data_IF_907204111567
#
_entry.id   IF_907204111567
#
_cell.length_a   1.000
_cell.length_b   1.000
_cell.length_c   1.000
_cell.angle_alpha   90.00
_cell.angle_beta   90.00
_cell.angle_gamma   90.00
#
_symmetry.space_group_name_H-M   'P 1'
#
loop_
_entity.id
_entity.type
_entity.pdbx_description
1 polymer ?
#
# COMPACT_ATOMS: atom_id res chain seq x y z
N UNK A 1 61.10 37.13 -92.36
CA UNK A 1 62.10 37.88 -91.26
C UNK A 1 62.14 37.02 -90.40
N UNK A 2 63.40 36.78 -89.83
CA UNK A 2 63.62 36.13 -88.49
C UNK A 2 63.15 34.94 -88.34
N UNK A 3 64.31 33.96 -88.36
CA UNK A 3 64.14 32.83 -87.99
C UNK A 3 64.74 32.84 -86.33
N UNK A 4 64.54 31.61 -85.54
CA UNK A 4 65.86 30.94 -84.01
C UNK A 4 64.78 30.18 -83.41
N UNK A 5 64.86 29.30 -82.40
CA UNK A 5 66.14 28.23 -82.84
C UNK A 5 65.96 27.23 -81.87
N UNK A 6 66.04 25.83 -82.60
CA UNK A 6 66.18 24.49 -81.05
C UNK A 6 67.22 24.40 -80.79
N UNK A 7 67.27 23.93 -79.07
CA UNK A 7 68.09 22.75 -78.85
C UNK A 7 68.10 22.85 -76.91
N UNK A 8 68.91 22.13 -76.44
CA UNK A 8 67.95 20.73 -75.49
C UNK A 8 68.56 20.29 -74.37
N UNK A 9 67.83 19.41 -73.26
CA UNK A 9 68.13 18.98 -72.32
C UNK A 9 69.29 19.50 -71.60
N UNK A 10 69.06 19.28 -70.06
CA UNK A 10 70.18 18.18 -68.97
C UNK A 10 69.31 17.99 -67.99
N UNK A 11 69.71 17.20 -67.28
CA UNK A 11 69.56 16.50 -65.99
C UNK A 11 69.95 17.01 -64.80
N UNK A 12 69.82 17.33 -64.11
CA UNK A 12 70.22 17.22 -62.46
C UNK A 12 69.66 16.71 -61.26
N UNK A 13 69.97 15.67 -60.70
CA UNK A 13 69.41 15.36 -59.68
C UNK A 13 69.58 16.28 -58.55
N UNK A 14 68.93 16.11 -57.42
CA UNK A 14 69.50 16.55 -56.06
C UNK A 14 68.56 15.70 -54.89
N UNK A 15 69.00 15.06 -54.25
CA UNK A 15 68.36 14.11 -53.26
C UNK A 15 68.04 15.49 -51.88
N UNK A 16 66.81 15.22 -51.40
CA UNK A 16 66.60 15.34 -49.98
C UNK A 16 65.85 14.36 -49.22
N UNK A 17 66.58 13.95 -48.29
CA UNK A 17 66.23 13.00 -47.04
C UNK A 17 64.68 13.67 -46.09
N UNK A 18 63.70 12.97 -46.44
CA UNK A 18 62.87 13.51 -45.00
C UNK A 18 63.08 12.10 -44.00
N UNK A 19 62.66 12.57 -42.81
CA UNK A 19 62.82 11.15 -42.17
C UNK A 19 61.68 10.86 -41.46
N UNK A 20 61.57 9.02 -41.51
CA UNK A 20 60.24 8.30 -41.45
C UNK A 20 59.47 9.07 -40.65
N UNK A 21 57.70 9.27 -40.97
CA UNK A 21 56.87 9.44 -40.54
C UNK A 21 56.53 8.00 -39.33
N UNK A 22 56.25 8.48 -38.17
CA UNK A 22 55.86 7.80 -37.14
C UNK A 22 54.53 7.01 -37.62
N UNK A 23 54.32 5.60 -37.64
CA UNK A 23 53.06 5.30 -37.44
C UNK A 23 52.09 5.91 -36.99
N UNK A 24 52.01 6.97 -36.20
CA UNK A 24 50.72 7.01 -34.79
C UNK A 24 49.70 5.95 -35.14
N UNK A 25 50.01 5.48 -34.26
CA UNK A 25 48.45 3.86 -34.19
C UNK A 25 47.24 4.59 -33.68
N UNK A 26 46.40 5.08 -34.61
CA UNK A 26 45.21 6.01 -34.85
C UNK A 26 44.03 4.34 -33.82
N UNK A 27 44.25 3.98 -32.71
CA UNK A 27 43.10 3.67 -31.67
C UNK A 27 42.14 4.35 -31.31
N UNK A 28 41.43 5.05 -32.33
CA UNK A 28 40.34 5.94 -31.92
C UNK A 28 38.86 5.58 -31.30
N UNK A 29 38.98 4.33 -31.01
CA UNK A 29 38.03 3.64 -30.42
C UNK A 29 38.01 3.22 -29.38
N UNK A 30 37.67 3.78 -28.02
CA UNK A 30 37.33 3.53 -26.80
C UNK A 30 36.91 2.06 -26.98
N UNK A 31 37.39 0.88 -26.49
CA UNK A 31 36.76 -0.30 -26.94
C UNK A 31 36.24 -1.04 -25.66
N UNK A 32 36.28 -0.41 -24.35
CA UNK A 32 35.16 -0.08 -23.45
C UNK A 32 34.15 0.05 -22.82
N UNK A 33 33.99 1.69 -23.82
CA UNK A 33 32.72 2.00 -23.89
C UNK A 33 31.90 1.47 -25.78
N UNK A 34 32.80 0.95 -26.46
CA UNK A 34 32.09 0.94 -28.09
C UNK A 34 32.18 -0.98 -27.88
N UNK A 35 32.31 -1.55 -26.73
CA UNK A 35 32.36 -3.24 -26.98
C UNK A 35 31.15 -3.56 -27.52
N UNK A 36 31.14 -3.68 -29.04
CA UNK A 36 29.97 -4.08 -29.34
C UNK A 36 29.60 -6.47 -29.30
N UNK A 37 30.85 -6.56 -28.48
CA UNK A 37 30.23 -8.27 -27.91
C UNK A 37 29.25 -7.78 -26.81
N UNK A 38 29.78 -6.89 -25.58
CA UNK A 38 28.53 -6.77 -24.84
C UNK A 38 27.06 -6.55 -25.09
N UNK A 39 26.41 -6.30 -26.01
CA UNK A 39 25.35 -6.37 -26.61
C UNK A 39 25.09 -7.24 -27.51
N UNK A 40 25.89 -8.31 -28.09
CA UNK A 40 25.45 -9.38 -28.94
C UNK A 40 25.29 -10.72 -27.78
N UNK A 41 26.35 -9.98 -26.31
CA UNK A 41 26.11 -11.72 -25.55
C UNK A 41 25.18 -11.29 -24.21
N UNK A 42 24.52 -10.32 -24.30
CA UNK A 42 23.79 -9.51 -23.67
C UNK A 42 22.34 -10.68 -23.81
N UNK A 43 21.41 -10.85 -22.92
CA UNK A 43 20.14 -11.57 -23.32
C UNK A 43 19.32 -10.50 -24.03
N UNK A 44 18.77 -11.57 -25.00
CA UNK A 44 17.66 -11.19 -26.01
C UNK A 44 16.39 -10.21 -25.58
N UNK A 45 15.84 -9.51 -25.63
CA UNK A 45 14.42 -8.75 -25.54
C UNK A 45 13.59 -10.09 -26.12
N UNK A 46 13.05 -10.96 -25.16
CA UNK A 46 12.12 -11.74 -25.66
C UNK A 46 10.28 -11.72 -25.19
N UNK A 47 10.05 -9.90 -25.24
CA UNK A 47 9.05 -9.77 -24.48
C UNK A 47 8.64 -8.07 -25.20
N UNK A 48 7.67 -8.07 -25.40
CA UNK A 48 7.19 -6.75 -25.99
C UNK A 48 6.25 -5.96 -24.61
N UNK A 49 6.55 -4.52 -23.96
CA UNK A 49 6.02 -3.94 -23.72
C UNK A 49 4.58 -3.38 -23.80
N UNK A 50 3.40 -2.83 -23.14
CA UNK A 50 2.48 -2.48 -23.59
C UNK A 50 2.54 -1.27 -24.52
N UNK A 51 3.63 -0.59 -25.02
CA UNK A 51 3.24 0.63 -25.86
C UNK A 51 4.29 -0.24 -26.91
N UNK A 52 4.27 -1.45 -27.02
CA UNK A 52 5.06 -2.25 -28.33
C UNK A 52 6.68 -1.96 -28.58
N UNK A 53 7.49 -1.18 -27.37
CA UNK A 53 8.96 -1.82 -27.37
C UNK A 53 9.25 -2.37 -26.80
N UNK A 54 10.68 -2.69 -26.66
CA UNK A 54 11.04 -4.48 -26.63
C UNK A 54 11.11 -4.41 -25.17
N UNK A 55 10.93 -5.60 -24.72
CA UNK A 55 11.10 -6.07 -23.30
C UNK A 55 11.68 -7.00 -23.07
N UNK A 56 11.79 -7.61 -21.58
CA UNK A 56 12.40 -8.33 -20.67
C UNK A 56 11.50 -8.98 -20.22
N UNK A 57 10.80 -10.37 -20.41
CA UNK A 57 9.69 -11.05 -19.52
C UNK A 57 10.70 -11.38 -17.86
N UNK A 58 9.38 -10.66 -16.96
CA UNK A 58 9.85 -11.28 -15.47
C UNK A 58 9.38 -12.68 -15.15
N UNK A 59 10.24 -12.83 -14.35
CA UNK A 59 9.91 -14.41 -13.93
C UNK A 59 8.83 -14.50 -13.22
N UNK A 60 7.57 -15.99 -12.78
CA UNK A 60 6.71 -15.56 -12.21
C UNK A 60 6.79 -14.94 -10.55
N UNK A 61 7.76 -15.05 -10.48
CA UNK A 61 8.23 -14.84 -8.83
C UNK A 61 8.41 -13.27 -8.66
N UNK A 62 9.31 -12.70 -9.81
CA UNK A 62 9.77 -11.40 -9.81
C UNK A 62 8.29 -10.60 -10.64
N UNK A 63 7.59 -10.73 -11.07
CA UNK A 63 5.96 -10.10 -11.63
C UNK A 63 5.39 -10.28 -10.00
N UNK A 64 5.01 -11.10 -9.41
CA UNK A 64 4.15 -11.07 -8.17
C UNK A 64 4.94 -10.34 -7.28
N UNK A 65 6.20 -10.19 -6.65
CA UNK A 65 6.86 -9.28 -5.85
C UNK A 65 6.85 -7.60 -6.83
N UNK A 66 7.03 -7.40 -7.99
CA UNK A 66 6.58 -6.00 -8.54
C UNK A 66 5.41 -5.95 -8.44
N UNK A 67 4.15 -6.50 -8.51
CA UNK A 67 2.92 -6.72 -7.98
C UNK A 67 2.47 -5.85 -6.74
N UNK A 68 3.68 -6.84 -6.26
CA UNK A 68 3.10 -6.54 -4.22
C UNK A 68 3.84 -5.72 -3.41
N UNK A 69 4.67 -5.06 -4.62
CA UNK A 69 5.52 -3.45 -3.86
C UNK A 69 4.96 -2.58 -4.52
N UNK A 70 4.23 -2.47 -5.67
CA UNK A 70 3.64 -0.84 -6.35
C UNK A 70 2.05 -1.36 -6.77
N UNK A 71 1.68 -2.45 -6.87
CA UNK A 71 -0.36 -2.94 -7.06
C UNK A 71 -1.20 -2.43 -5.86
N UNK A 72 -1.55 -1.09 -6.60
CA UNK A 72 -2.79 -0.67 -5.67
C UNK A 72 -4.22 -1.08 -6.11
N UNK A 73 -4.01 -1.91 -7.29
CA UNK A 73 -5.45 -2.51 -7.44
C UNK A 73 -6.34 -1.30 -8.43
N UNK A 74 -6.09 0.03 -8.46
CA UNK A 74 -6.64 1.02 -9.43
C UNK A 74 -5.72 1.22 -10.51
N UNK A 75 -6.66 1.56 -11.86
CA UNK A 75 -6.07 2.25 -13.07
C UNK A 75 -5.11 2.19 -13.37
N UNK A 76 -3.99 1.92 -13.75
CA UNK A 76 -2.74 2.63 -14.21
C UNK A 76 -3.35 3.45 -15.44
N UNK A 77 -1.98 3.52 -16.54
CA UNK A 77 -2.26 4.03 -17.58
C UNK A 77 -2.63 3.06 -18.83
N UNK A 78 -2.27 1.86 -18.97
CA UNK A 78 -2.06 0.71 -19.36
C UNK A 78 -3.21 -0.33 -18.90
N UNK A 79 -3.58 -0.38 -17.66
CA UNK A 79 -4.53 -2.10 -17.20
C UNK A 79 -5.35 -1.26 -16.42
N UNK A 80 -6.66 -1.69 -16.00
CA UNK A 80 -7.76 -1.64 -15.22
C UNK A 80 -7.00 -2.47 -13.95
N UNK A 81 -8.24 -1.89 -12.95
CA UNK A 81 -7.66 -3.16 -11.53
C UNK A 81 -8.09 -4.05 -11.58
N UNK A 82 -8.98 -4.82 -12.27
CA UNK A 82 -9.64 -6.28 -12.53
C UNK A 82 -8.48 -7.17 -13.86
N UNK A 83 -7.90 -6.27 -14.46
CA UNK A 83 -6.85 -6.90 -15.26
C UNK A 83 -5.59 -7.19 -14.01
N UNK A 84 -5.34 -6.09 -13.25
CA UNK A 84 -4.22 -6.81 -12.53
C UNK A 84 -4.69 -7.79 -11.67
N UNK A 85 -6.06 -8.00 -10.83
CA UNK A 85 -6.48 -8.63 -10.19
C UNK A 85 -6.48 -10.09 -10.77
N UNK A 86 -6.57 -10.57 -12.00
CA UNK A 86 -6.45 -11.87 -13.06
C UNK A 86 -5.53 -11.81 -13.12
N UNK A 87 -4.23 -10.89 -13.63
CA UNK A 87 -2.68 -11.20 -13.37
C UNK A 87 -2.07 -11.60 -12.78
N UNK A 88 -2.91 -11.54 -11.14
CA UNK A 88 -1.80 -11.81 -10.31
C UNK A 88 -2.40 -12.84 -9.32
N UNK A 89 -4.12 -13.77 -9.94
CA UNK A 89 -4.42 -14.97 -9.91
C UNK A 89 -3.54 -15.76 -10.60
N UNK A 90 -3.23 -15.44 -11.85
CA UNK A 90 -2.58 -16.33 -12.85
C UNK A 90 -1.27 -16.12 -12.40
N UNK A 91 -0.78 -14.87 -11.93
CA UNK A 91 0.80 -15.82 -11.36
C UNK A 91 0.79 -16.60 -10.55
N UNK A 92 -0.41 -16.73 -9.39
CA UNK A 92 -0.03 -17.35 -8.08
C UNK A 92 -0.45 -18.51 -8.53
N UNK A 93 -0.94 -19.20 -9.74
CA UNK A 93 -1.16 -20.70 -10.22
C UNK A 93 0.31 -21.03 -10.57
N UNK A 94 0.75 -20.64 -10.96
CA UNK A 94 2.58 -20.65 -11.45
C UNK A 94 3.49 -20.73 -10.68
N UNK A 95 3.23 -20.32 -9.07
CA UNK A 95 3.90 -20.32 -7.83
C UNK A 95 4.04 -20.63 -6.41
N UNK A 96 4.91 -21.40 -6.02
CA UNK A 96 4.77 -22.20 -4.83
C UNK A 96 4.06 -21.06 -3.59
N UNK A 97 3.27 -21.86 -2.70
CA UNK A 97 2.61 -20.94 -1.87
C UNK A 97 3.42 -20.73 -0.71
N UNK A 98 4.65 -21.06 -0.41
CA UNK A 98 5.58 -20.71 0.21
C UNK A 98 5.93 -18.97 0.06
N UNK A 99 6.07 -19.01 -1.27
CA UNK A 99 6.31 -17.20 -1.54
C UNK A 99 5.29 -16.47 -1.76
N UNK A 100 4.29 -16.73 -1.61
CA UNK A 100 2.81 -16.30 -1.84
C UNK A 100 2.62 -16.11 -0.88
N UNK A 101 3.19 -16.35 0.36
CA UNK A 101 3.02 -16.28 1.19
C UNK A 101 3.68 -15.48 2.09
N UNK A 102 4.79 -15.60 1.84
CA UNK A 102 6.18 -14.50 2.04
C UNK A 102 6.02 -13.15 1.11
N UNK A 103 5.28 -12.89 0.27
CA UNK A 103 4.77 -11.96 -0.99
C UNK A 103 3.96 -11.14 0.16
N UNK A 104 2.77 -11.82 0.53
CA UNK A 104 1.74 -11.18 1.73
C UNK A 104 2.18 -10.49 2.85
N UNK A 105 3.37 -11.38 3.77
CA UNK A 105 4.00 -10.88 4.61
C UNK A 105 4.50 -9.66 4.24
N UNK A 106 5.46 -9.16 3.33
CA UNK A 106 6.19 -8.45 3.02
C UNK A 106 5.46 -7.31 2.40
N UNK A 107 4.47 -7.37 1.46
CA UNK A 107 3.57 -6.43 1.32
C UNK A 107 2.72 -5.70 2.23
N UNK A 108 2.60 -6.53 3.27
CA UNK A 108 1.59 -6.10 4.43
C UNK A 108 2.58 -4.66 5.47
N UNK A 109 3.81 -5.63 5.88
CA UNK A 109 4.71 -5.09 6.94
C UNK A 109 5.53 -4.06 6.29
N UNK A 110 6.37 -4.06 5.47
CA UNK A 110 7.54 -2.97 4.54
C UNK A 110 6.69 -2.53 3.43
N UNK A 111 5.93 -3.22 2.79
CA UNK A 111 4.82 -2.60 1.51
C UNK A 111 3.90 -1.84 1.94
N UNK A 112 3.21 -1.61 3.67
CA UNK A 112 1.97 -0.79 4.06
C UNK A 112 0.82 -1.03 3.12
N UNK A 113 0.82 -2.20 2.29
CA UNK A 113 -0.32 -2.44 1.69
C UNK A 113 -1.59 -3.15 2.05
N UNK A 114 -2.47 -3.12 1.44
CA UNK A 114 -4.08 -3.36 2.12
C UNK A 114 -4.13 -4.09 1.46
N UNK A 115 -4.91 -4.35 -0.61
CA UNK A 115 -5.91 -4.62 -1.00
C UNK A 115 -5.19 -6.29 -1.70
N UNK A 116 -3.69 -6.04 -2.03
CA UNK A 116 -2.72 -7.25 -2.15
C UNK A 116 -2.56 -8.17 -1.37
N UNK A 117 -2.13 -7.82 0.07
CA UNK A 117 -2.02 -8.91 0.87
C UNK A 117 -2.76 -9.70 1.52
N UNK A 118 -3.81 -8.98 1.47
CA UNK A 118 -5.45 -9.55 1.50
C UNK A 118 -5.72 -10.75 0.31
N UNK A 119 -6.03 -10.16 -0.74
CA UNK A 119 -6.14 -10.95 -2.13
C UNK A 119 -4.95 -12.51 -1.96
N UNK A 120 -3.82 -12.34 -1.39
CA UNK A 120 -2.77 -13.34 -1.65
C UNK A 120 -3.00 -14.53 -0.39
N UNK A 121 -3.68 -13.33 0.70
CA UNK A 121 -4.16 -14.42 1.59
C UNK A 121 -5.44 -15.10 1.43
N UNK A 122 -6.14 -14.69 0.49
CA UNK A 122 -7.45 -15.37 -0.14
C UNK A 122 -7.01 -16.35 -1.36
N UNK A 123 -6.22 -16.12 -2.25
CA UNK A 123 -5.91 -17.26 -2.65
C UNK A 123 -5.24 -18.26 -1.49
N UNK A 124 -4.64 -18.13 -0.69
CA UNK A 124 -3.80 -19.20 -0.06
C UNK A 124 -5.01 -19.57 0.87
N UNK A 125 -6.44 -19.47 1.34
CA UNK A 125 -7.24 -20.09 1.79
C UNK A 125 -7.96 -21.28 0.88
N UNK A 126 -7.76 -21.17 -0.24
CA UNK A 126 -7.14 -22.19 -1.12
C UNK A 126 -6.63 -23.34 -1.48
N UNK A 127 -5.09 -22.66 -1.90
CA UNK A 127 -3.77 -23.46 -2.33
C UNK A 127 -3.37 -24.06 -0.99
N UNK A 128 -3.23 -22.99 -0.19
CA UNK A 128 -2.25 -23.64 1.25
C UNK A 128 -3.10 -23.19 1.89
N UNK A 129 -4.03 -24.03 2.76
CA UNK A 129 -4.69 -23.45 4.09
C UNK A 129 -3.96 -23.39 5.44
N UNK A 130 -3.03 -24.14 5.24
CA UNK A 130 -1.89 -24.65 6.38
C UNK A 130 -0.81 -23.36 6.84
N UNK A 131 -0.42 -22.51 5.55
CA UNK A 131 0.19 -20.98 5.53
C UNK A 131 -1.28 -20.42 5.83
N UNK A 132 -2.10 -20.20 5.35
CA UNK A 132 -3.09 -19.05 5.53
C UNK A 132 -2.71 -19.06 7.35
N UNK A 133 -3.34 -19.98 7.92
CA UNK A 133 -3.75 -20.24 9.29
C UNK A 133 -2.19 -19.58 10.44
N UNK A 134 -0.57 -19.86 9.47
CA UNK A 134 0.04 -19.55 10.49
C UNK A 134 0.59 -17.39 10.37
N UNK A 135 -0.07 -16.90 9.40
CA UNK A 135 0.35 -15.58 8.24
C UNK A 135 -1.23 -15.13 9.13
N UNK A 136 -2.05 -15.47 8.91
CA UNK A 136 -3.37 -14.51 9.22
C UNK A 136 -3.72 -13.32 9.99
N UNK A 137 -2.77 -13.48 11.41
CA UNK A 137 -3.15 -12.39 11.94
C UNK A 137 -1.74 -11.77 11.89
N UNK A 138 -0.77 -11.95 11.34
CA UNK A 138 0.08 -10.64 10.74
C UNK A 138 -0.27 -9.84 9.70
N UNK A 139 -0.72 -11.01 8.87
CA UNK A 139 -1.12 -9.90 7.26
C UNK A 139 -2.41 -9.08 7.85
N UNK A 140 -3.57 -9.71 7.79
CA UNK A 140 -4.88 -9.05 8.88
C UNK A 140 -4.71 -8.62 10.28
N UNK A 141 -4.37 -7.58 10.58
CA UNK A 141 -3.47 -7.00 11.35
C UNK A 141 -5.02 -5.91 12.29
N UNK A 142 -5.63 -5.83 11.33
CA UNK A 142 -6.75 -4.18 11.21
C UNK A 142 -7.90 -4.80 11.15
N UNK A 143 -8.98 -3.96 11.78
CA UNK A 143 -10.49 -4.39 11.20
C UNK A 143 -10.69 -3.95 10.01
N UNK A 144 -9.93 -2.86 9.12
CA UNK A 144 -9.94 -2.44 7.66
C UNK A 144 -9.88 -3.73 6.79
N UNK A 145 -8.36 -4.59 6.98
CA UNK A 145 -7.72 -5.26 6.52
C UNK A 145 -8.42 -7.01 6.99
N UNK A 146 -9.44 -7.42 8.07
CA UNK A 146 -10.73 -7.98 8.11
C UNK A 146 -11.59 -8.17 6.80
N UNK A 147 -11.83 -6.41 6.87
CA UNK A 147 -13.34 -5.77 6.11
C UNK A 147 -12.51 -6.39 4.36
N UNK A 148 -11.66 -5.84 4.19
CA UNK A 148 -10.78 -5.89 3.07
C UNK A 148 -10.47 -7.71 2.15
N UNK A 149 -10.55 -8.72 3.05
CA UNK A 149 -10.64 -10.22 3.18
C UNK A 149 -11.28 -10.69 3.36
N UNK A 150 -12.75 -10.30 3.81
CA UNK A 150 -13.89 -11.03 3.67
C UNK A 150 -14.94 -10.41 2.11
N UNK A 151 -14.46 -9.07 2.06
CA UNK A 151 -14.94 -8.74 0.62
C UNK A 151 -13.98 -9.18 -0.36
N UNK A 152 -13.10 -9.63 -0.64
CA UNK A 152 -12.37 -10.22 -1.64
C UNK A 152 -13.01 -12.24 -1.41
N UNK A 153 -13.27 -12.57 -0.35
CA UNK A 153 -14.10 -13.86 -0.03
C UNK A 153 -15.45 -14.03 -0.49
N UNK A 154 -16.39 -12.80 -0.73
CA UNK A 154 -17.44 -12.79 -0.81
C UNK A 154 -17.63 -12.56 -2.51
N UNK A 155 -16.71 -11.68 -2.97
CA UNK A 155 -16.48 -11.59 -4.35
C UNK A 155 -16.57 -12.67 -5.24
N UNK A 156 -16.09 -13.85 -5.03
CA UNK A 156 -15.70 -14.98 -5.57
C UNK A 156 -14.64 -15.25 -5.99
N UNK A 157 -13.89 -14.23 -5.98
CA UNK A 157 -13.02 -14.02 -7.28
C UNK A 157 -11.22 -14.83 -6.95
N UNK A 158 -11.26 -15.80 -5.81
CA UNK A 158 -10.58 -16.84 -6.10
C UNK A 158 -11.16 -18.03 -5.93
N UNK A 159 -12.04 -17.98 -6.74
CA UNK A 159 -12.81 -19.35 -7.45
C UNK A 159 -13.55 -19.87 -5.97
N UNK A 160 -14.05 -18.99 -4.93
CA UNK A 160 -14.51 -19.33 -3.88
C UNK A 160 -15.84 -17.97 -3.62
N UNK A 161 -16.84 -17.94 -3.30
CA UNK A 161 -18.33 -16.85 -3.33
C UNK A 161 -18.59 -17.30 -1.59
N UNK A 162 -18.17 -17.22 -0.84
CA UNK A 162 -18.24 -17.52 0.73
C UNK A 162 -17.25 -17.63 1.20
N UNK A 163 -17.23 -17.60 3.18
CA UNK A 163 -16.45 -17.89 3.61
C UNK A 163 -16.65 -19.51 3.85
N UNK A 164 -15.52 -20.20 3.45
CA UNK A 164 -15.65 -21.73 4.21
C UNK A 164 -15.35 -22.01 5.78
N UNK A 165 -15.04 -23.07 6.29
CA UNK A 165 -15.55 -23.37 7.76
C UNK A 165 -14.22 -22.64 8.19
N UNK A 166 -12.56 -22.65 7.21
CA UNK A 166 -11.61 -22.56 8.34
C UNK A 166 -11.36 -20.61 8.15
N UNK A 167 -11.50 -20.22 6.79
CA UNK A 167 -11.25 -19.11 6.63
C UNK A 167 -12.58 -18.08 8.02
N UNK A 168 -14.06 -18.93 8.09
CA UNK A 168 -14.82 -17.85 8.95
C UNK A 168 -14.52 -18.52 10.24
N UNK A 169 -13.82 -19.59 10.62
CA UNK A 169 -12.76 -19.88 12.04
C UNK A 169 -12.20 -18.44 12.62
N UNK A 170 -10.82 -18.26 11.18
CA UNK A 170 -9.73 -17.64 11.14
C UNK A 170 -10.64 -15.91 11.83
N UNK A 171 -11.82 -15.69 10.92
CA UNK A 171 -12.44 -14.45 11.20
C UNK A 171 -12.83 -13.99 12.73
N UNK A 172 -13.84 -15.07 12.72
CA UNK A 172 -14.09 -15.26 14.10
C UNK A 172 -12.88 -15.21 15.66
N UNK A 173 -11.95 -16.17 15.34
CA UNK A 173 -10.86 -15.80 16.67
C UNK A 173 -10.20 -14.32 16.38
N UNK A 174 -9.65 -14.28 15.29
CA UNK A 174 -9.60 -12.74 15.13
C UNK A 174 -10.25 -11.36 15.84
N UNK A 175 -12.01 -11.73 15.81
CA UNK A 175 -12.78 -10.88 16.60
C UNK A 175 -12.93 -11.39 18.39
N UNK A 176 -12.70 -12.25 18.62
CA UNK A 176 -12.22 -12.85 19.77
C UNK A 176 -10.98 -12.23 20.63
N UNK A 177 -9.50 -12.44 19.71
CA UNK A 177 -8.79 -11.66 20.31
C UNK A 177 -8.61 -10.54 20.17
N UNK A 178 -9.49 -9.73 19.49
CA UNK A 178 -9.28 -8.24 19.89
C UNK A 178 -9.71 -7.15 21.10
N UNK A 179 -9.39 -6.17 21.91
CA UNK A 179 -10.50 -6.06 22.99
C UNK A 179 -11.42 -5.10 22.26
N UNK A 180 -12.44 -4.54 23.89
CA UNK A 180 -13.51 -4.33 23.03
C UNK A 180 -14.00 -2.51 22.61
N UNK A 181 -12.47 -2.14 22.66
CA UNK A 181 -12.35 -0.85 22.44
C UNK A 181 -11.58 -0.99 21.10
N UNK A 182 -10.98 -1.75 20.73
CA UNK A 182 -10.11 -2.34 19.03
C UNK A 182 -11.34 -2.58 18.27
N UNK A 183 -12.63 -3.43 18.99
CA UNK A 183 -13.40 -3.45 17.75
C UNK A 183 -14.34 -2.67 17.71
N UNK A 184 -14.90 -1.46 18.90
CA UNK A 184 -15.67 -0.23 18.79
C UNK A 184 -14.90 0.86 18.13
N UNK A 185 -13.72 1.46 18.03
CA UNK A 185 -12.87 1.78 16.86
C UNK A 185 -12.98 1.79 15.66
N UNK A 186 -12.96 0.21 15.91
CA UNK A 186 -12.64 -0.67 14.83
C UNK A 186 -13.82 -0.69 13.74
N UNK A 187 -14.97 -0.70 13.98
CA UNK A 187 -16.38 -0.23 13.38
C UNK A 187 -16.43 0.27 12.48
N UNK A 188 -16.24 1.58 12.11
CA UNK A 188 -15.44 2.39 11.42
C UNK A 188 -15.37 2.00 9.96
N UNK A 189 -16.58 2.69 8.85
CA UNK A 189 -16.32 2.11 7.49
C UNK A 189 -16.78 0.62 6.95
N UNK A 190 -17.32 0.61 6.27
CA UNK A 190 -18.70 0.19 5.30
C UNK A 190 -18.03 -0.84 4.33
N UNK A 191 -18.92 -1.98 3.83
CA UNK A 191 -18.96 -2.48 2.42
C UNK A 191 -17.71 -3.29 2.81
N UNK A 192 -17.50 -4.69 3.35
CA UNK A 192 -18.86 -4.80 4.25
C UNK A 192 -18.28 -3.88 5.30
N UNK A 193 -19.37 -3.82 6.11
CA UNK A 193 -19.08 -3.33 8.01
C UNK A 193 -18.54 -4.06 8.92
N UNK A 194 -17.98 -3.64 9.91
CA UNK A 194 -18.21 -5.13 10.78
C UNK A 194 -19.02 -5.40 11.29
N UNK A 195 -20.10 -4.59 10.95
CA UNK A 195 -21.74 -5.45 11.89
C UNK A 195 -21.68 -6.60 10.78
N UNK A 196 -21.79 -6.39 9.78
CA UNK A 196 -21.76 -7.55 8.09
C UNK A 196 -20.76 -8.79 8.98
N UNK A 197 -19.68 -8.55 9.54
CA UNK A 197 -18.53 -9.56 9.53
C UNK A 197 -19.35 -10.78 11.16
N UNK A 198 -19.27 -9.37 11.54
CA UNK A 198 -20.06 -10.22 12.81
C UNK A 198 -21.44 -10.86 13.05
N UNK A 199 -22.35 -10.36 12.07
CA UNK A 199 -23.53 -11.16 11.64
C UNK A 199 -22.94 -12.57 10.97
N UNK A 200 -22.23 -12.27 10.33
CA UNK A 200 -21.84 -13.66 9.33
C UNK A 200 -20.68 -14.44 10.29
N UNK A 201 -20.21 -14.21 11.14
CA UNK A 201 -19.31 -15.43 11.68
C UNK A 201 -20.05 -15.93 13.30
N UNK A 202 -20.81 -14.75 13.25
CA UNK A 202 -21.68 -15.39 14.64
C UNK A 202 -20.83 -15.87 15.79
N UNK A 203 -19.36 -14.52 16.09
CA UNK A 203 -18.38 -14.91 17.53
C UNK A 203 -19.31 -14.88 18.73
N UNK A 204 -18.70 -15.69 19.58
CA UNK A 204 -19.34 -15.83 20.90
C UNK A 204 -18.56 -14.80 22.24
N UNK A 205 -19.68 -14.09 22.62
CA UNK A 205 -19.12 -13.38 22.99
C UNK A 205 -18.74 -13.60 24.80
N UNK A 206 -17.30 -13.45 24.97
CA UNK A 206 -16.53 -14.49 26.28
C UNK A 206 -16.81 -13.80 27.35
N UNK A 207 -17.52 -11.80 27.69
CA UNK A 207 -18.31 -11.17 28.61
C UNK A 207 -19.13 -10.67 28.50
N UNK A 208 -19.98 -10.17 29.62
CA UNK A 208 -21.34 -9.40 29.17
C UNK A 208 -21.01 -8.02 28.71
N UNK A 209 -20.02 -7.52 28.78
CA UNK A 209 -19.61 -6.48 28.05
C UNK A 209 -19.67 -6.84 26.56
N UNK A 210 -18.72 -7.94 26.32
CA UNK A 210 -18.25 -8.15 25.08
C UNK A 210 -19.79 -8.28 24.28
N UNK A 211 -20.83 -9.00 24.71
CA UNK A 211 -22.18 -9.14 24.45
C UNK A 211 -22.67 -8.08 24.36
N UNK A 212 -23.00 -6.91 25.36
CA UNK A 212 -23.42 -5.91 25.05
C UNK A 212 -22.87 -5.44 24.10
N UNK A 213 -21.68 -5.05 23.74
CA UNK A 213 -21.11 -4.58 22.15
C UNK A 213 -21.32 -4.65 21.29
N UNK A 214 -21.60 -6.14 21.10
CA UNK A 214 -21.85 -7.11 20.06
C UNK A 214 -23.37 -6.46 19.26
N UNK A 215 -24.08 -7.03 20.77
CA UNK A 215 -25.85 -6.44 20.39
C UNK A 215 -25.76 -4.57 20.01
N UNK A 216 -24.74 -3.96 20.58
CA UNK A 216 -24.41 -2.22 20.30
C UNK A 216 -24.44 -2.58 18.63
N UNK A 217 -23.66 -3.25 17.76
CA UNK A 217 -22.95 -3.04 16.77
C UNK A 217 -24.18 -3.62 15.90
N UNK A 218 -24.42 -4.30 16.08
CA UNK A 218 -25.71 -4.94 15.11
C UNK A 218 -26.94 -4.04 15.50
N UNK A 219 -26.89 -3.52 15.97
CA UNK A 219 -28.48 -2.76 16.29
C UNK A 219 -29.69 -3.66 16.96
N UNK A 220 -29.18 -4.03 18.48
CA UNK A 220 -30.11 -4.89 19.04
C UNK A 220 -30.41 -4.62 19.85
N UNK A 221 -31.34 -4.83 20.98
CA UNK A 221 -31.31 -4.80 22.49
C UNK A 221 -30.02 -4.87 23.49
N UNK A 222 -29.78 -4.44 23.95
CA UNK A 222 -28.59 -4.52 24.79
C UNK A 222 -28.66 -3.79 26.38
N UNK A 223 -28.01 -4.42 27.62
CA UNK A 223 -27.87 -3.87 28.33
C UNK A 223 -26.53 -2.56 28.47
N UNK A 224 -27.62 -1.78 28.94
CA UNK A 224 -26.26 -0.09 28.67
C UNK A 224 -25.35 0.02 29.96
N UNK A 225 -25.56 -1.07 30.91
CA UNK A 225 -24.79 -0.47 32.42
C UNK A 225 -23.49 -1.55 31.79
N UNK A 226 -23.78 -2.57 30.99
CA UNK A 226 -22.74 -3.36 30.54
C UNK A 226 -21.91 -2.85 29.59
N UNK A 227 -22.33 -1.35 28.83
CA UNK A 227 -21.34 -1.24 27.56
C UNK A 227 -20.22 -1.16 27.68
N UNK A 228 -19.08 -0.77 27.15
CA UNK A 228 -17.86 -0.93 27.09
C UNK A 228 -17.59 0.66 27.36
N UNK A 229 -16.95 1.07 28.08
CA UNK A 229 -16.36 2.37 28.70
C UNK A 229 -16.46 3.08 27.54
N UNK A 230 -15.50 3.26 26.19
CA UNK A 230 -15.61 4.09 25.28
C UNK A 230 -16.30 3.92 24.57
N UNK A 231 -17.46 3.03 24.47
CA UNK A 231 -18.77 3.49 23.80
C UNK A 231 -19.62 3.62 24.69
N UNK A 232 -19.82 3.90 26.09
CA UNK A 232 -21.19 4.89 26.98
C UNK A 232 -20.35 5.72 26.52
N UNK A 233 -19.15 6.32 26.83
CA UNK A 233 -18.53 7.69 26.46
C UNK A 233 -18.82 8.36 25.45
N UNK A 234 -18.92 7.47 24.60
CA UNK A 234 -19.08 8.41 22.83
C UNK A 234 -20.92 7.91 22.83
N UNK A 235 -21.58 7.19 23.41
CA UNK A 235 -22.72 7.40 23.50
C UNK A 235 -23.36 8.15 24.37
N UNK A 236 -22.75 8.78 25.41
CA UNK A 236 -23.25 10.28 26.22
C UNK A 236 -22.61 10.77 25.85
N UNK A 237 -21.71 11.39 24.60
CA UNK A 237 -21.20 12.67 23.86
C UNK A 237 -22.28 12.75 22.60
N UNK A 238 -22.94 11.51 22.40
CA UNK A 238 -23.52 11.80 20.98
C UNK A 238 -24.97 12.38 21.48
N UNK A 239 -25.31 12.18 22.56
CA UNK A 239 -26.67 12.10 23.26
C UNK A 239 -26.51 13.55 23.72
N UNK A 240 -25.26 14.41 24.18
CA UNK A 240 -25.39 15.87 24.75
C UNK A 240 -26.21 16.93 23.87
N UNK A 241 -27.24 17.64 24.55
CA UNK A 241 -28.05 18.26 23.90
C UNK A 241 -27.09 19.93 24.31
N UNK A 242 -25.98 20.19 25.05
CA UNK A 242 -25.40 21.02 25.90
C UNK A 242 -23.69 20.63 25.42
N UNK A 243 -23.24 21.47 24.22
CA UNK A 243 -22.36 21.35 23.42
C UNK A 243 -21.34 22.01 24.79
N UNK A 244 -19.99 21.33 24.65
CA UNK A 244 -18.18 21.36 25.56
C UNK A 244 -18.90 21.51 26.87
N UNK A 245 -19.78 20.49 27.37
CA UNK A 245 -20.16 20.14 28.79
C UNK A 245 -19.75 18.91 29.15
N UNK A 246 -19.42 18.01 28.36
CA UNK A 246 -19.52 16.38 28.27
C UNK A 246 -17.72 16.45 27.33
N UNK A 247 -16.75 15.78 27.95
CA UNK A 247 -15.36 15.39 27.41
C UNK A 247 -15.43 14.71 26.20
N UNK A 248 -14.77 15.40 25.34
CA UNK A 248 -14.64 14.15 23.84
C UNK A 248 -13.99 13.02 23.94
N UNK A 249 -14.69 12.25 23.82
CA UNK A 249 -14.22 10.94 23.93
C UNK A 249 -12.92 10.63 23.17
N UNK A 250 -12.29 9.36 23.39
CA UNK A 250 -10.89 9.55 22.72
C UNK A 250 -11.12 8.32 21.62
N UNK A 251 -12.23 8.96 20.67
CA UNK A 251 -12.39 7.53 19.43
C UNK A 251 -11.86 8.13 18.17
N UNK A 252 -11.86 7.39 16.94
CA UNK A 252 -11.46 8.35 15.80
C UNK A 252 -12.21 9.17 14.85
N UNK A 253 -11.19 10.51 14.92
CA UNK A 253 -12.00 11.66 13.80
C UNK A 253 -13.34 11.74 13.34
N UNK A 254 -13.86 10.44 12.52
CA UNK A 254 -14.50 9.80 12.25
C UNK A 254 -15.81 10.10 12.51
N UNK A 255 -15.74 9.11 13.74
CA UNK A 255 -17.16 9.16 14.28
C UNK A 255 -17.46 10.15 15.11
N UNK A 256 -16.60 11.40 15.40
CA UNK A 256 -16.99 12.79 16.10
C UNK A 256 -17.72 13.43 14.51
N UNK A 257 -17.14 13.87 13.41
CA UNK A 257 -17.07 14.50 12.67
C UNK A 257 -18.76 14.90 12.08
N UNK A 258 -19.71 13.81 12.51
CA UNK A 258 -21.13 13.93 12.13
C UNK A 258 -21.87 14.49 13.25
N UNK A 259 -21.26 14.57 14.54
CA UNK A 259 -21.92 15.57 15.38
C UNK A 259 -21.55 17.08 15.49
N UNK A 260 -22.72 17.83 15.91
CA UNK A 260 -22.69 18.91 16.25
C UNK A 260 -21.93 19.76 16.85
N UNK A 261 -20.17 19.61 16.75
CA UNK A 261 -18.84 19.89 17.19
C UNK A 261 -18.73 21.41 17.56
N UNK A 262 -18.38 21.91 18.87
CA UNK A 262 -18.09 22.93 19.37
C UNK A 262 -16.91 23.39 18.51
N UNK A 263 -15.93 25.03 18.51
CA UNK A 263 -15.08 25.49 19.05
C UNK A 263 -13.76 24.78 19.98
N UNK A 264 -14.63 24.49 20.95
CA UNK A 264 -13.42 23.39 21.98
C UNK A 264 -13.42 21.92 21.69
N UNK A 265 -14.49 21.78 21.46
CA UNK A 265 -14.20 20.40 20.50
C UNK A 265 -13.30 19.87 20.04
N UNK A 266 -13.51 20.88 18.77
CA UNK A 266 -12.47 20.85 17.79
C UNK A 266 -10.97 21.03 18.42
N UNK A 267 -10.91 22.02 18.99
CA UNK A 267 -9.56 22.22 19.94
C UNK A 267 -9.10 21.41 20.81
N UNK A 268 -9.82 20.44 21.52
CA UNK A 268 -9.70 19.11 22.07
C UNK A 268 -9.32 18.07 21.53
N UNK A 269 -10.05 17.85 19.90
CA UNK A 269 -9.56 16.60 19.41
C UNK A 269 -8.53 17.10 18.82
N UNK A 270 -8.03 18.12 18.04
CA UNK A 270 -6.58 18.92 17.89
C UNK A 270 -5.47 18.48 18.66
N UNK A 271 -5.57 18.65 19.73
CA UNK A 271 -4.99 18.35 21.29
C UNK A 271 -4.60 16.87 21.34
N UNK A 272 -5.54 15.63 21.19
CA UNK A 272 -5.35 14.42 21.57
C UNK A 272 -4.73 13.52 20.09
N UNK A 273 -5.31 14.47 19.00
CA UNK A 273 -5.21 13.91 17.50
C UNK A 273 -3.53 12.78 16.97
N UNK A 274 -4.09 11.89 16.72
CA UNK A 274 -2.33 11.11 16.45
C UNK A 274 -1.97 11.89 15.21
N UNK A 275 -0.76 11.34 14.85
CA UNK A 275 0.21 11.95 13.77
C UNK A 275 -0.61 11.88 12.72
N UNK A 276 -1.28 10.84 11.77
CA UNK A 276 -1.67 10.50 10.69
C UNK A 276 -3.24 11.69 10.53
N UNK A 277 -3.78 11.32 11.52
CA UNK A 277 -4.84 12.07 12.03
C UNK A 277 -4.97 13.95 11.72
N UNK A 278 -3.52 14.43 12.41
CA UNK A 278 -2.97 15.71 11.82
C UNK A 278 -2.96 16.33 10.66
N UNK A 279 -1.91 15.18 9.94
CA UNK A 279 -1.51 15.48 8.67
C UNK A 279 -2.66 15.52 7.73
N UNK A 280 -3.70 14.58 7.61
CA UNK A 280 -5.01 14.65 6.91
C UNK A 280 -5.60 15.57 7.54
N UNK A 281 -6.03 16.40 8.23
CA UNK A 281 -7.25 17.27 9.00
C UNK A 281 -6.59 18.53 8.89
N UNK A 282 -5.47 18.90 8.71
CA UNK A 282 -5.24 20.44 8.70
C UNK A 282 -6.34 21.59 8.41
N UNK A 283 -6.25 21.02 6.98
CA UNK A 283 -7.59 21.84 6.69
C UNK A 283 -9.42 22.35 7.64
N UNK A 284 -9.39 20.87 7.58
CA UNK A 284 -10.29 20.89 8.61
C UNK A 284 -10.25 21.88 9.69
N UNK A 285 -9.07 21.67 10.87
CA UNK A 285 -8.72 22.25 11.99
C UNK A 285 -8.66 23.93 12.18
N UNK A 286 -8.24 24.04 10.55
CA UNK A 286 -8.21 25.38 10.16
C UNK A 286 -9.78 26.30 10.25
N UNK A 287 -10.42 25.39 9.42
CA UNK A 287 -11.83 25.69 9.19
C UNK A 287 -12.51 25.88 10.57
N UNK A 288 -12.32 25.08 11.83
CA UNK A 288 -12.72 25.19 12.72
C UNK A 288 -12.46 26.01 13.87
N UNK A 289 -11.28 27.17 13.24
CA UNK A 289 -10.38 27.97 14.27
C UNK A 289 -9.49 27.24 15.54
N UNK A 290 -8.60 26.22 15.26
CA UNK A 290 -7.99 25.82 16.22
C UNK A 290 -6.83 26.36 16.37
N UNK A 291 -6.45 26.86 14.80
CA UNK A 291 -5.17 27.68 14.54
C UNK A 291 -5.01 29.24 15.42
N UNK A 292 -6.44 29.48 15.98
CA UNK A 292 -6.15 30.76 16.50
C UNK A 292 -5.88 30.91 17.61
N UNK A 293 -5.44 30.13 18.07
CA UNK A 293 -4.72 29.50 19.78
C UNK A 293 -3.29 28.65 19.04
N UNK A 294 -2.42 29.99 19.18
CA UNK A 294 -0.93 29.74 19.56
C UNK A 294 -0.22 28.63 19.96
N UNK A 295 -1.13 28.36 21.18
CA UNK A 295 -0.16 26.87 21.78
C UNK A 295 -0.97 25.66 20.71
N UNK A 296 -1.95 25.54 20.39
CA UNK A 296 -2.37 24.20 19.92
C UNK A 296 -1.86 24.54 18.41
N UNK A 297 -1.80 25.40 17.95
CA UNK A 297 -0.37 26.08 16.82
C UNK A 297 0.77 24.88 17.08
N UNK A 298 1.52 25.34 18.06
CA UNK A 298 2.26 25.01 18.60
C UNK A 298 2.33 23.65 18.72
N UNK A 299 1.22 23.16 19.64
CA UNK A 299 1.44 21.50 19.63
C UNK A 299 1.12 20.76 18.35
N UNK A 300 0.31 21.30 16.96
CA UNK A 300 0.47 20.48 16.04
C UNK A 300 1.53 20.69 15.19
N UNK A 301 2.26 22.05 14.99
CA UNK A 301 3.89 22.20 14.67
C UNK A 301 4.66 20.99 15.35
N UNK A 302 4.61 21.49 16.20
CA UNK A 302 5.76 20.03 17.26
C UNK A 302 5.27 18.42 16.75
N UNK A 303 3.79 17.99 16.76
CA UNK A 303 3.80 16.67 16.35
C UNK A 303 4.16 16.54 15.08
N UNK A 304 3.72 17.48 13.81
CA UNK A 304 3.85 16.99 12.35
C UNK A 304 5.60 16.79 12.18
N UNK A 305 7.05 17.71 13.14
CA UNK A 305 7.90 17.96 12.81
C UNK A 305 8.99 16.55 14.10
N UNK A 306 7.86 15.47 14.75
CA UNK A 306 8.33 14.72 15.33
C UNK A 306 9.27 13.22 14.47
N UNK A 307 10.48 12.65 14.59
CA UNK A 307 10.91 11.98 13.49
C UNK A 307 10.27 10.69 14.38
N UNK A 308 10.07 10.31 15.63
CA UNK A 308 9.52 9.14 16.19
C UNK A 308 7.94 8.87 15.57
N UNK A 309 7.15 9.96 15.71
CA UNK A 309 5.28 9.68 15.22
C UNK A 309 5.45 9.41 13.43
N UNK A 310 6.55 10.30 12.45
CA UNK A 310 6.63 10.23 11.64
C UNK A 310 7.11 8.94 10.85
N UNK A 311 7.87 7.85 11.72
CA UNK A 311 8.77 6.32 11.15
C UNK A 311 7.35 5.21 12.37
N UNK A 312 6.21 5.62 12.91
CA UNK A 312 5.62 4.73 13.53
C UNK A 312 4.25 4.20 12.20
#
# INVERSE_FOLDING_TARGET
MKKLFVSPRTNVHQLVSYPPVIKEETEMANKNLFNTLIGKIGPKANARNEAGGLAYQMSPKQALAQYAATGCFNGTFYSSGADQVDAVLELCEQIEPEFIARTALYARNEGHMKDMPALLCAVLSVKAPGLLIKIFNQVIDSPKMLRNFVQIMRSGVVGRKSLGTMPKQLVRNWLESRSDEQLFIGSIGNDPSLTDVIKMVHPKPATPERSALYAYLIGREYDRDSLPELASQYEKFKRNTNPGKVTVPDVPFQMLTALPLTKKDWEQIARNASWQMTRMNLNTFLRHGVFESAELTGIVANRLRNPRKIAA
#
